data_IF_452424963589
#
_entry.id   IF_452424963589
#
_cell.length_a   1.000
_cell.length_b   1.000
_cell.length_c   1.000
_cell.angle_alpha   90.00
_cell.angle_beta   90.00
_cell.angle_gamma   90.00
#
_symmetry.space_group_name_H-M   'P 1'
#
loop_
_entity.id
_entity.type
_entity.pdbx_description
1 polymer ?
#
# COMPACT_ATOMS: atom_id res chain seq x y z
N UNK A 1 -4.57 0.06 5.31
CA UNK A 1 -4.36 1.42 4.57
C UNK A 1 -5.13 1.82 3.54
N UNK A 2 -5.12 0.90 2.19
CA UNK A 2 -6.26 1.41 1.01
C UNK A 2 -7.49 1.51 1.12
N UNK A 3 -8.27 1.09 1.87
CA UNK A 3 -9.40 1.66 2.45
C UNK A 3 -9.77 2.77 3.44
N UNK A 4 -8.70 2.88 4.06
CA UNK A 4 -8.39 4.21 4.86
C UNK A 4 -8.32 5.44 3.82
N UNK A 5 -7.11 4.98 2.59
CA UNK A 5 -6.98 6.27 2.19
C UNK A 5 -8.27 6.42 0.97
N UNK A 6 -9.10 5.63 0.32
CA UNK A 6 -10.42 5.13 -0.23
C UNK A 6 -11.09 6.43 0.02
N UNK A 7 -11.39 5.94 2.00
CA UNK A 7 -12.34 6.89 2.53
C UNK A 7 -12.01 8.25 2.73
N UNK A 8 -10.74 8.96 2.97
CA UNK A 8 -10.24 10.11 3.04
C UNK A 8 -10.25 10.95 1.56
N UNK A 9 -9.92 9.99 0.76
CA UNK A 9 -10.25 11.26 -0.23
C UNK A 9 -11.55 10.80 -1.11
N UNK A 10 -12.77 10.17 -0.73
CA UNK A 10 -13.97 10.06 -0.43
C UNK A 10 -14.35 11.43 0.52
N UNK A 11 -14.47 11.69 1.37
CA UNK A 11 -14.32 12.54 2.32
C UNK A 11 -13.77 14.70 1.55
N UNK A 12 -12.42 13.90 1.16
CA UNK A 12 -11.69 15.28 0.34
C UNK A 12 -12.29 15.45 -0.80
N UNK A 13 -13.26 14.82 -1.29
CA UNK A 13 -14.08 14.78 -2.65
C UNK A 13 -15.12 15.94 -2.33
N UNK A 14 -15.38 16.03 -1.15
CA UNK A 14 -16.53 16.84 -0.67
C UNK A 14 -16.20 18.10 -0.74
N UNK A 15 -14.85 18.68 -0.75
CA UNK A 15 -14.24 19.84 -0.55
C UNK A 15 -13.09 20.28 -1.67
N UNK A 16 -12.91 19.24 -2.71
CA UNK A 16 -12.01 19.35 -3.38
C UNK A 16 -12.83 20.05 -4.53
N UNK A 17 -12.23 21.11 -4.86
CA UNK A 17 -12.85 22.25 -6.06
C UNK A 17 -13.33 21.63 -7.37
N UNK A 18 -11.81 20.14 -8.04
CA UNK A 18 -12.21 19.63 -9.23
C UNK A 18 -12.56 18.26 -8.60
N UNK A 19 -13.89 17.66 -8.93
CA UNK A 19 -14.50 16.16 -8.44
C UNK A 19 -13.82 15.29 -8.78
N UNK A 20 -13.04 14.51 -7.78
CA UNK A 20 -12.38 13.17 -8.44
C UNK A 20 -13.36 12.07 -8.60
N UNK A 21 -13.27 10.76 -9.50
CA UNK A 21 -13.87 9.92 -10.21
C UNK A 21 -12.92 8.82 -9.33
N UNK A 22 -13.81 8.29 -8.83
CA UNK A 22 -12.88 7.56 -7.79
C UNK A 22 -13.18 5.80 -7.86
N UNK A 23 -12.60 4.96 -8.31
CA UNK A 23 -12.23 3.66 -8.93
C UNK A 23 -11.85 2.84 -7.96
N UNK A 24 -12.37 1.49 -7.45
CA UNK A 24 -11.32 1.03 -6.34
C UNK A 24 -11.27 -0.22 -6.77
N UNK A 25 -10.21 -0.89 -6.65
CA UNK A 25 -9.87 -2.09 -7.59
C UNK A 25 -8.91 -2.63 -6.91
N UNK A 26 -8.87 -4.20 -6.52
CA UNK A 26 -8.60 -4.89 -5.67
C UNK A 26 -7.74 -6.20 -6.71
N UNK A 27 -5.99 -6.78 -6.46
CA UNK A 27 -5.82 -7.51 -7.30
C UNK A 27 -5.59 -8.86 -6.06
N UNK A 28 -7.03 -9.62 -6.43
CA UNK A 28 -6.37 -11.11 -5.63
C UNK A 28 -5.42 -11.70 -6.49
N UNK A 29 -4.57 -12.20 -5.38
CA UNK A 29 -3.16 -12.78 -5.52
C UNK A 29 -3.60 -14.47 -6.21
N UNK A 30 -4.56 -14.78 -5.26
CA UNK A 30 -4.89 -16.14 -5.62
C UNK A 30 -4.85 -17.26 -4.62
N UNK A 31 -4.09 -16.08 -3.22
CA UNK A 31 -4.29 -17.13 -1.94
C UNK A 31 -5.42 -17.82 -1.76
N UNK A 32 -5.34 -18.82 -0.53
CA UNK A 32 -6.41 -19.54 -0.45
C UNK A 32 -7.39 -18.84 1.14
N UNK A 33 -8.25 -19.00 0.99
CA UNK A 33 -9.24 -18.15 2.38
C UNK A 33 -9.13 -16.56 2.08
N UNK A 34 -8.82 -15.76 1.08
CA UNK A 34 -8.87 -14.75 0.73
C UNK A 34 -10.34 -14.42 0.60
N UNK A 35 -10.76 -13.24 1.74
CA UNK A 35 -12.46 -12.77 1.13
C UNK A 35 -12.13 -11.75 0.59
N UNK A 36 -12.54 -10.60 0.36
CA UNK A 36 -12.82 -9.61 0.31
C UNK A 36 -13.95 -8.74 -0.13
N UNK A 37 -14.67 -9.86 0.48
CA UNK A 37 -17.00 -9.53 0.44
C UNK A 37 -17.12 -8.40 1.61
N UNK A 38 -15.58 -8.05 2.31
CA UNK A 38 -15.96 -7.05 3.27
C UNK A 38 -15.25 -5.50 2.76
N UNK A 39 -14.32 -5.72 1.16
CA UNK A 39 -13.96 -4.91 0.57
C UNK A 39 -15.48 -3.89 0.31
N UNK A 40 -16.11 -4.79 -0.73
CA UNK A 40 -17.04 -4.59 -1.62
C UNK A 40 -18.12 -4.25 -1.13
N UNK A 41 -18.47 -4.66 -0.32
CA UNK A 41 -19.54 -4.19 0.69
C UNK A 41 -19.08 -2.61 1.49
N UNK A 42 -17.94 -2.09 1.89
CA UNK A 42 -17.00 -0.98 2.07
C UNK A 42 -17.07 -0.11 1.35
N UNK A 43 -16.98 -0.09 -0.27
CA UNK A 43 -16.82 0.54 -1.57
C UNK A 43 -18.19 0.75 -2.09
N UNK A 44 -19.48 -0.29 -1.85
CA UNK A 44 -20.78 -0.23 -1.90
C UNK A 44 -21.05 1.15 -0.98
N UNK A 45 -21.08 1.19 0.32
CA UNK A 45 -21.72 1.80 1.06
C UNK A 45 -20.70 3.24 1.40
N UNK A 46 -19.96 3.64 0.33
CA UNK A 46 -19.51 4.90 0.67
C UNK A 46 -19.37 5.25 -1.18
N UNK A 47 -20.42 4.44 -1.92
CA UNK A 47 -21.01 4.98 -3.35
C UNK A 47 -19.56 5.29 -4.08
N UNK A 48 -18.52 3.77 -4.34
CA UNK A 48 -17.47 3.82 -5.41
C UNK A 48 -17.59 2.83 -5.87
N UNK A 49 -17.62 2.63 -7.04
CA UNK A 49 -17.32 1.45 -7.92
C UNK A 49 -15.76 0.28 -7.29
N UNK A 50 -16.33 -0.77 -7.37
CA UNK A 50 -15.48 -1.65 -6.94
C UNK A 50 -15.13 -2.95 -8.16
N UNK A 51 -13.84 -3.51 -8.23
CA UNK A 51 -13.78 -4.11 -8.94
C UNK A 51 -12.76 -4.93 -8.53
N UNK A 52 -12.45 -6.36 -8.28
CA UNK A 52 -11.45 -7.52 -8.39
C UNK A 52 -11.16 -8.36 -9.46
N UNK A 53 -9.82 -7.85 -9.64
CA UNK A 53 -9.06 -8.46 -10.20
C UNK A 53 -8.50 -9.70 -10.16
N UNK A 54 -8.82 -10.81 -10.44
CA UNK A 54 -8.58 -12.49 -10.35
C UNK A 54 -7.58 -12.70 -11.46
N UNK A 55 -6.31 -13.24 -10.32
CA UNK A 55 -5.52 -13.64 -10.87
C UNK A 55 -4.55 -14.97 -10.31
N UNK A 56 -3.65 -15.67 -11.13
CA UNK A 56 -3.21 -17.12 -10.56
C UNK A 56 -1.48 -16.89 -9.85
N UNK A 57 -1.72 -15.31 -9.73
CA UNK A 57 0.21 -14.87 -9.35
C UNK A 57 0.31 -15.69 -7.77
N UNK A 58 -0.10 -16.40 -7.15
CA UNK A 58 0.21 -16.84 -5.88
C UNK A 58 0.80 -18.40 -6.01
N UNK A 59 -0.03 -19.13 -7.23
CA UNK A 59 0.65 -20.57 -7.92
C UNK A 59 1.92 -19.78 -8.51
N UNK A 60 1.95 -19.09 -9.88
CA UNK A 60 3.41 -18.79 -10.18
C UNK A 60 4.36 -18.19 -9.33
N UNK A 61 4.09 -17.57 -8.19
CA UNK A 61 5.00 -17.26 -7.37
C UNK A 61 5.45 -18.33 -6.59
N UNK A 62 5.00 -19.12 -6.09
CA UNK A 62 5.43 -20.23 -4.89
C UNK A 62 5.54 -21.58 -5.65
N UNK A 63 4.59 -22.29 -6.63
CA UNK A 63 4.85 -23.39 -7.15
C UNK A 63 5.77 -23.27 -8.59
N UNK A 64 5.43 -22.57 -9.46
CA UNK A 64 6.04 -22.78 -10.91
C UNK A 64 7.53 -22.06 -10.56
N UNK A 65 7.88 -21.28 -9.94
CA UNK A 65 8.91 -20.67 -9.59
C UNK A 65 9.74 -20.58 -8.28
N UNK A 66 10.73 -20.71 -8.36
CA UNK A 66 11.54 -21.39 -7.00
C UNK A 66 12.45 -20.27 -6.75
N UNK A 67 12.17 -19.23 -7.16
CA UNK A 67 12.98 -17.93 -7.15
C UNK A 67 12.89 -17.86 -5.70
N UNK A 68 14.26 -17.06 -4.76
CA UNK A 68 14.62 -17.12 -3.74
C UNK A 68 14.09 -16.10 -3.49
N UNK A 69 13.38 -14.78 -4.06
CA UNK A 69 12.84 -12.94 -4.08
C UNK A 69 11.20 -13.98 -4.39
N UNK A 70 10.10 -14.40 -3.61
CA UNK A 70 8.74 -14.49 -4.00
C UNK A 70 8.23 -13.20 -3.63
N UNK A 71 8.56 -12.56 -2.77
CA UNK A 71 8.25 -11.06 -2.49
C UNK A 71 8.38 -10.11 -3.50
N UNK A 72 9.18 -9.99 -4.52
CA UNK A 72 9.83 -9.48 -5.49
C UNK A 72 8.81 -9.37 -6.77
N UNK A 73 8.94 -10.78 -7.11
CA UNK A 73 8.17 -11.00 -8.03
C UNK A 73 6.29 -10.93 -8.05
N UNK A 74 6.21 -11.51 -6.90
CA UNK A 74 4.67 -10.83 -6.55
C UNK A 74 4.50 -9.62 -6.64
N UNK A 75 5.26 -8.48 -6.01
CA UNK A 75 4.53 -7.37 -6.79
C UNK A 75 4.90 -6.97 -8.11
N UNK A 76 5.97 -7.67 -8.23
CA UNK A 76 5.94 -7.06 -9.78
C UNK A 76 4.79 -7.17 -11.18
N UNK A 77 4.49 -8.67 -10.28
CA UNK A 77 3.12 -9.12 -11.62
C UNK A 77 2.42 -8.73 -10.96
N UNK A 78 1.80 -8.13 -9.69
CA UNK A 78 0.48 -7.52 -9.15
C UNK A 78 0.52 -5.88 -9.96
N UNK A 79 1.54 -5.24 -9.65
CA UNK A 79 1.79 -4.24 -10.33
C UNK A 79 1.64 -4.19 -11.87
N UNK A 80 1.92 -5.37 -12.89
CA UNK A 80 1.23 -5.21 -14.35
C UNK A 80 -0.20 -6.01 -14.27
N UNK A 81 -0.69 -6.66 -13.50
CA UNK A 81 -1.92 -7.42 -14.04
C UNK A 81 -2.75 -5.43 -13.13
N UNK A 82 -2.23 -5.06 -12.57
CA UNK A 82 -3.23 -3.67 -12.22
C UNK A 82 -3.33 -2.16 -13.43
N UNK A 83 -1.69 -2.35 -13.57
CA UNK A 83 -1.36 -1.27 -14.41
C UNK A 83 -2.01 -1.57 -16.27
N UNK A 84 -2.49 -3.25 -16.31
CA UNK A 84 -3.23 -3.49 -17.82
C UNK A 84 -4.45 -3.29 -17.41
N UNK A 85 -4.61 -3.63 -16.35
CA UNK A 85 -6.67 -3.35 -15.90
C UNK A 85 -6.72 -1.63 -16.24
N UNK A 86 -5.53 -0.92 -15.91
CA UNK A 86 -6.04 0.13 -15.52
C UNK A 86 -6.37 1.03 -17.19
N UNK A 87 -5.09 0.61 -17.97
CA UNK A 87 -5.15 1.07 -19.30
C UNK A 87 -6.50 0.23 -19.73
N UNK A 88 -7.04 -0.67 -19.86
CA UNK A 88 -8.13 -1.38 -20.40
C UNK A 88 -9.72 -0.57 -19.70
N UNK A 89 -9.38 0.08 -18.67
CA UNK A 89 -10.63 1.22 -18.47
C UNK A 89 -10.39 2.90 -18.49
N UNK A 90 -9.37 3.05 -19.19
CA UNK A 90 -8.78 4.25 -19.62
C UNK A 90 -8.14 5.15 -18.71
N UNK A 91 -7.83 4.32 -17.61
CA UNK A 91 -7.52 4.91 -16.37
C UNK A 91 -6.50 5.43 -16.27
N UNK A 92 -5.56 6.53 -15.84
CA UNK A 92 -4.50 7.11 -15.89
C UNK A 92 -3.54 7.40 -14.44
N UNK A 93 -4.47 7.55 -13.92
CA UNK A 93 -3.57 7.57 -12.29
C UNK A 93 -4.53 6.49 -11.35
N UNK A 94 -3.27 6.10 -10.25
CA UNK A 94 -3.32 5.27 -9.33
C UNK A 94 -3.17 5.70 -8.47
N UNK A 95 -3.68 5.92 -6.76
CA UNK A 95 -2.96 6.39 -5.46
C UNK A 95 -3.26 4.83 -4.64
N UNK A 96 -1.98 4.64 -4.29
CA UNK A 96 -1.30 3.94 -3.32
C UNK A 96 -1.38 4.23 -1.86
N UNK A 97 -1.18 3.82 -0.82
CA UNK A 97 -1.49 3.85 0.89
C UNK A 97 -0.54 3.68 1.07
N UNK A 98 0.69 3.98 0.88
CA UNK A 98 1.77 3.93 1.20
C UNK A 98 1.68 5.14 2.56
N UNK A 99 2.09 5.12 3.50
CA UNK A 99 2.52 6.06 4.95
C UNK A 99 4.02 6.51 5.11
N UNK A 100 3.74 7.31 6.46
CA UNK A 100 5.29 7.69 6.46
C UNK A 100 5.92 6.72 6.95
N UNK A 101 5.71 5.70 7.70
CA UNK A 101 6.11 4.33 7.83
C UNK A 101 6.83 3.82 7.02
N UNK A 102 6.12 3.51 5.74
CA UNK A 102 6.48 2.36 4.51
C UNK A 102 7.72 3.61 4.10
N UNK A 103 8.16 4.58 3.87
CA UNK A 103 8.25 5.81 3.26
C UNK A 103 10.09 5.92 3.77
N UNK A 104 10.28 5.80 5.39
CA UNK A 104 11.54 5.71 6.52
C UNK A 104 11.89 3.92 6.34
N UNK A 105 11.04 3.03 6.21
CA UNK A 105 11.51 1.72 6.36
C UNK A 105 11.90 1.45 4.37
N UNK A 106 11.34 1.85 3.77
CA UNK A 106 12.08 1.80 2.31
C UNK A 106 13.36 2.99 2.19
N UNK A 107 13.54 3.73 3.00
CA UNK A 107 15.01 4.81 2.69
C UNK A 107 16.21 3.49 4.02
N UNK A 108 15.81 2.66 4.78
CA UNK A 108 16.54 1.99 5.50
C UNK A 108 16.85 1.23 5.15
N UNK A 109 15.69 0.19 4.56
CA UNK A 109 16.25 -1.00 3.39
C UNK A 109 16.86 -0.28 2.21
N UNK A 110 17.43 0.67 1.75
CA UNK A 110 17.66 1.06 0.38
C UNK A 110 18.89 1.35 0.97
N UNK A 111 19.48 2.06 1.95
CA UNK A 111 20.42 2.03 2.57
C UNK A 111 21.39 0.99 2.78
N UNK A 112 20.65 0.07 3.70
CA UNK A 112 21.16 -1.00 4.60
C UNK A 112 21.77 -1.83 3.38
N UNK A 113 20.52 -2.43 2.32
CA UNK A 113 20.74 -3.78 1.58
C UNK A 113 21.21 -2.92 -0.11
N UNK A 114 21.27 -1.89 -0.26
CA UNK A 114 21.97 -1.19 -0.98
C UNK A 114 22.90 -0.48 -1.61
N UNK A 115 23.22 0.30 -0.29
CA UNK A 115 24.26 1.18 0.21
C UNK A 115 23.74 2.89 -0.33
N UNK A 116 22.95 3.14 -0.59
CA UNK A 116 22.21 4.04 -1.13
C UNK A 116 20.95 5.08 -0.25
N UNK A 117 21.02 6.03 -0.40
CA UNK A 117 19.59 6.68 0.13
C UNK A 117 18.51 6.52 -0.96
N UNK A 118 17.83 6.12 -1.05
CA UNK A 118 16.70 6.30 -1.76
C UNK A 118 14.88 5.70 -1.28
N UNK A 119 14.02 6.65 -1.33
CA UNK A 119 12.86 6.70 -0.90
C UNK A 119 12.06 6.60 -2.09
N UNK A 120 10.98 6.27 -2.10
CA UNK A 120 9.77 6.39 -3.20
C UNK A 120 9.23 7.82 -3.42
N UNK A 121 9.37 8.79 -4.47
CA UNK A 121 8.49 10.15 -4.42
C UNK A 121 6.93 9.94 -4.49
N UNK A 122 6.45 11.30 -3.64
CA UNK A 122 4.81 11.36 -3.37
C UNK A 122 4.08 11.06 -5.11
N UNK A 123 4.93 11.74 -6.07
CA UNK A 123 4.21 10.96 -7.20
C UNK A 123 5.33 10.63 -8.00
N UNK A 124 4.78 9.65 -9.37
CA UNK A 124 5.80 8.62 -10.30
C UNK A 124 5.26 8.39 -11.44
N UNK A 125 5.54 9.69 -12.67
CA UNK A 125 5.20 8.72 -13.88
C UNK A 125 5.76 7.52 -14.31
N UNK A 126 4.93 6.73 -15.09
CA UNK A 126 4.94 5.09 -15.20
C UNK A 126 5.06 5.70 -16.88
N UNK A 127 6.26 5.74 -17.69
CA UNK A 127 6.04 5.97 -19.31
C UNK A 127 5.68 4.43 -20.64
N UNK A 128 5.89 3.36 -19.94
CA UNK A 128 5.54 2.17 -20.00
C UNK A 128 4.72 1.52 -19.36
N UNK A 129 3.70 2.03 -18.72
CA UNK A 129 2.62 2.08 -18.33
C UNK A 129 1.23 2.96 -18.90
N UNK A 130 1.67 4.46 -18.63
CA UNK A 130 0.79 5.69 -19.32
C UNK A 130 0.20 5.88 -18.29
N UNK A 131 0.72 5.55 -16.95
CA UNK A 131 0.28 5.78 -15.65
C UNK A 131 0.89 6.60 -14.58
N UNK A 132 0.24 7.81 -14.10
CA UNK A 132 0.90 8.36 -13.03
C UNK A 132 0.43 7.62 -11.58
N UNK A 133 1.38 6.99 -10.52
CA UNK A 133 1.46 6.57 -9.47
C UNK A 133 1.11 8.35 -8.53
N UNK A 134 0.40 7.96 -7.37
CA UNK A 134 0.71 9.04 -6.14
C UNK A 134 0.50 8.51 -5.20
N UNK A 135 0.96 9.42 -3.78
CA UNK A 135 0.72 8.43 -2.60
C UNK A 135 0.79 9.64 -1.30
N UNK A 136 -0.97 9.87 -1.63
CA UNK A 136 -1.56 10.90 -0.54
C UNK A 136 -1.01 10.71 0.60
N UNK A 137 -0.74 9.49 1.17
CA UNK A 137 -0.99 9.67 2.60
C UNK A 137 0.83 9.32 3.03
N UNK A 138 1.56 9.86 2.15
CA UNK A 138 2.72 9.51 2.34
C UNK A 138 3.67 10.36 3.68
N UNK A 139 2.67 11.42 4.21
CA UNK A 139 3.16 11.77 5.53
C UNK A 139 2.24 11.86 6.50
N UNK A 140 1.47 10.91 6.37
CA UNK A 140 0.65 10.07 7.46
C UNK A 140 1.12 9.11 8.17
N UNK A 141 1.85 9.18 9.81
CA UNK A 141 2.02 7.92 10.19
C UNK A 141 0.96 6.88 10.29
N UNK A 142 1.80 5.48 10.56
CA UNK A 142 0.61 4.26 10.27
C UNK A 142 0.08 4.26 11.69
N UNK A 143 0.02 4.93 13.01
CA UNK A 143 -0.90 4.85 14.07
C UNK A 143 -1.80 5.42 13.73
N UNK A 144 -1.54 7.01 13.27
CA UNK A 144 -3.16 7.31 12.59
C UNK A 144 -3.66 7.04 11.36
N UNK A 145 -3.33 6.43 9.96
CA UNK A 145 -3.95 5.29 9.78
C UNK A 145 -5.13 4.77 10.36
N UNK A 146 -4.12 3.48 11.57
CA UNK A 146 -4.99 2.45 12.09
C UNK A 146 -5.62 3.15 12.51
N UNK A 147 -5.66 4.22 13.76
CA UNK A 147 -7.00 4.85 14.70
C UNK A 147 -7.90 5.07 13.59
N UNK A 148 -8.11 6.04 12.52
CA UNK A 148 -8.76 6.17 11.64
C UNK A 148 -9.74 4.81 11.49
N UNK A 149 -9.13 4.06 11.08
CA UNK A 149 -9.45 2.89 10.18
C UNK A 149 -10.16 2.27 11.30
N UNK A 150 -10.23 2.00 12.61
CA UNK A 150 -10.73 1.89 14.00
C UNK A 150 -11.96 2.39 14.18
N UNK A 151 -11.56 3.90 14.27
CA UNK A 151 -12.98 4.62 14.58
C UNK A 151 -13.87 4.86 13.24
N UNK A 152 -13.25 4.97 12.28
CA UNK A 152 -14.24 4.71 11.08
C UNK A 152 -15.19 2.96 11.15
N UNK A 153 -14.85 2.11 11.92
CA UNK A 153 -15.36 0.50 11.70
C UNK A 153 -15.16 0.39 10.37
N UNK A 154 -14.21 0.43 10.16
CA UNK A 154 -13.22 -0.16 8.81
C UNK A 154 -13.21 -1.74 8.64
N UNK A 155 -13.59 -2.51 8.00
CA UNK A 155 -12.64 -3.79 8.42
C UNK A 155 -12.19 -4.25 7.72
N UNK A 156 -10.81 -5.09 8.42
CA UNK A 156 -9.49 -5.31 7.48
C UNK A 156 -9.44 -6.36 6.85
N UNK A 157 -9.07 -6.71 5.82
CA UNK A 157 -8.93 -8.15 5.53
C UNK A 157 -7.91 -9.13 5.89
N UNK A 158 -7.70 -9.77 6.83
CA UNK A 158 -6.99 -10.88 6.69
C UNK A 158 -5.46 -11.08 5.76
N UNK A 159 -4.94 -10.75 5.70
CA UNK A 159 -3.37 -11.44 4.84
C UNK A 159 -3.17 -12.89 5.24
N UNK A 160 -3.47 -13.31 3.95
CA UNK A 160 -2.95 -15.17 4.61
C UNK A 160 -1.65 -15.56 3.05
N UNK A 161 -0.88 -14.61 3.23
CA UNK A 161 0.01 -14.66 2.75
C UNK A 161 1.66 -15.42 3.14
N UNK A 162 1.76 -16.61 3.05
CA UNK A 162 2.65 -17.34 3.72
C UNK A 162 4.06 -17.19 4.41
N UNK A 163 4.40 -15.48 3.28
CA UNK A 163 6.14 -15.13 3.91
C UNK A 163 5.42 -13.84 4.74
N UNK A 164 4.30 -13.88 5.45
CA UNK A 164 4.04 -12.54 5.76
C UNK A 164 4.79 -12.26 7.21
N UNK A 165 4.91 -11.89 8.08
CA UNK A 165 6.06 -11.43 9.17
C UNK A 165 7.31 -11.62 9.38
N UNK A 166 7.99 -11.80 7.47
CA UNK A 166 9.16 -12.81 7.71
C UNK A 166 9.94 -12.13 6.39
N UNK A 167 10.21 -11.09 6.33
CA UNK A 167 10.44 -9.87 5.41
C UNK A 167 11.69 -9.69 5.70
N UNK A 168 12.53 -8.43 4.89
CA UNK A 168 13.21 -7.58 5.29
C UNK A 168 12.74 -6.11 5.71
N UNK A 169 11.64 -6.30 5.30
CA UNK A 169 10.64 -4.75 5.63
C UNK A 169 9.93 -4.77 7.40
N UNK A 170 10.19 -6.08 7.86
CA UNK A 170 9.49 -6.38 8.94
C UNK A 170 10.71 -6.51 10.13
N UNK A 171 12.16 -6.44 9.42
CA UNK A 171 13.26 -6.48 9.64
C UNK A 171 13.71 -4.82 10.24
N UNK A 172 13.24 -3.72 9.29
CA UNK A 172 13.47 -2.77 8.84
C UNK A 172 12.58 -1.80 9.99
N UNK A 173 10.99 -2.18 9.95
CA UNK A 173 10.27 -1.87 11.10
C UNK A 173 11.08 -2.24 12.26
N UNK A 174 11.22 -3.09 12.75
CA UNK A 174 11.82 -4.04 13.82
C UNK A 174 13.01 -2.96 14.36
N UNK A 175 14.14 -2.36 13.49
CA UNK A 175 14.86 -1.88 13.58
C UNK A 175 14.25 -0.18 13.65
N UNK A 176 13.71 0.39 13.15
CA UNK A 176 13.02 1.88 13.45
C UNK A 176 12.08 1.92 14.84
N UNK A 177 11.64 0.67 15.61
CA UNK A 177 11.14 1.07 16.94
C UNK A 177 12.05 0.75 17.89
N UNK A 178 13.06 0.13 17.79
CA UNK A 178 14.44 0.68 18.77
C UNK A 178 14.98 1.99 17.97
N UNK A 179 14.90 2.39 17.39
CA UNK A 179 15.33 3.51 17.26
C UNK A 179 14.80 5.05 17.66
N UNK A 180 13.40 4.44 17.39
CA UNK A 180 12.35 5.23 18.29
C UNK A 180 12.61 5.51 19.84
N UNK A 181 12.83 4.24 20.28
CA UNK A 181 12.57 3.94 21.86
C UNK A 181 13.79 4.70 22.36
N UNK A 182 14.95 4.70 21.44
CA UNK A 182 15.91 5.70 22.40
C UNK A 182 15.91 6.72 21.78
N UNK A 183 15.55 7.50 20.98
CA UNK A 183 15.20 9.25 20.88
C UNK A 183 13.87 9.73 21.49
N UNK A 184 12.96 9.14 21.54
CA UNK A 184 12.24 9.85 22.95
C UNK A 184 12.84 10.16 23.87
N UNK A 185 14.20 9.62 24.54
CA UNK A 185 14.81 11.08 25.29
C UNK A 185 15.56 12.03 24.75
N UNK A 186 15.78 12.02 23.07
CA UNK A 186 16.26 13.45 22.78
C UNK A 186 15.18 14.16 22.32
N UNK A 187 14.04 14.15 22.47
CA UNK A 187 12.81 15.21 21.90
C UNK A 187 12.85 16.30 23.01
N UNK A 188 13.19 15.90 24.06
CA UNK A 188 12.81 16.48 25.39
C UNK A 188 13.63 17.77 25.45
N UNK A 189 14.85 17.32 25.04
CA UNK A 189 16.23 17.99 24.94
C UNK A 189 16.62 18.94 23.93
N UNK A 190 15.94 18.89 23.18
CA UNK A 190 15.77 20.05 21.69
C UNK A 190 14.46 21.33 21.52
N UNK A 191 14.26 21.52 23.04
CA UNK A 191 13.21 22.61 23.68
C UNK A 191 13.26 23.38 24.65
N UNK A 192 14.80 23.23 25.18
CA UNK A 192 15.45 23.68 26.05
C UNK A 192 16.69 24.76 25.03
#
# INVERSE_FOLDING_TARGET
DSLALLHAMKILNRFYPKKLELYAITCNVGFEGMDFTGVRKFCESINVPYEQVDTEIAKIVFEDNKDERPCSLCAKLRKGAMYKRLGELGINKIAYAHNKDDFIETALMSLIYEGRFYAFPPVTYLPEAGVTVIRPMMYAPEKGVANFVINQGIKVVKNTCPVDGSTKREYAKQLMEQINSCLLYTSDAADE
#
